data_IF_009600194789
#
_entry.id   IF_009600194789
#
_cell.length_a   1.000
_cell.length_b   1.000
_cell.length_c   1.000
_cell.angle_alpha   90.00
_cell.angle_beta   90.00
_cell.angle_gamma   90.00
#
_symmetry.space_group_name_H-M   'P 1'
#
loop_
_entity.id
_entity.type
_entity.pdbx_description
1 polymer ?
#
# COMPACT_ATOMS: atom_id res chain seq x y z
N UNK A 1 -18.24 -7.37 5.95
CA UNK A 1 -19.18 -6.72 4.54
C UNK A 1 -17.98 -6.24 3.70
N UNK A 2 -17.81 -6.81 2.79
CA UNK A 2 -17.30 -6.06 1.34
C UNK A 2 -17.56 -4.90 1.04
N UNK A 3 -16.45 -4.18 1.11
CA UNK A 3 -16.83 -3.05 -0.05
C UNK A 3 -16.39 -2.57 -1.22
N UNK A 4 -17.34 -3.38 -2.08
CA UNK A 4 -17.31 -3.70 -3.34
C UNK A 4 -17.47 -2.26 -3.71
N UNK A 5 -16.59 -1.97 -4.58
CA UNK A 5 -16.45 -0.40 -5.33
C UNK A 5 -18.05 -0.28 -6.18
N UNK A 6 -18.89 0.56 -5.56
CA UNK A 6 -20.17 0.46 -6.74
C UNK A 6 -19.88 1.59 -7.42
N UNK A 7 -20.07 0.40 -8.64
CA UNK A 7 -20.65 1.61 -10.39
C UNK A 7 -21.45 1.91 -10.57
N UNK A 8 -21.89 3.22 -10.80
CA UNK A 8 -22.83 3.98 -11.11
C UNK A 8 -22.97 4.09 -12.75
N UNK A 9 -23.94 3.60 -13.01
CA UNK A 9 -24.46 3.53 -15.10
C UNK A 9 -25.66 4.72 -15.17
N UNK A 10 -25.02 5.39 -15.51
CA UNK A 10 -26.27 6.37 -16.00
C UNK A 10 -26.48 6.10 -17.75
N UNK A 11 -27.59 6.12 -18.01
CA UNK A 11 -27.79 6.27 -19.41
C UNK A 11 -29.09 6.94 -19.46
N UNK A 12 -29.33 7.22 -20.68
CA UNK A 12 -30.52 7.72 -21.40
C UNK A 12 -31.34 6.82 -22.19
N UNK A 13 -33.01 6.93 -21.82
CA UNK A 13 -34.11 6.06 -22.71
C UNK A 13 -34.44 7.54 -23.74
N UNK A 14 -34.82 6.22 -24.74
CA UNK A 14 -35.36 6.24 -26.11
C UNK A 14 -36.43 7.95 -25.97
N UNK A 15 -36.75 7.89 -24.74
CA UNK A 15 -37.71 9.01 -24.71
C UNK A 15 -37.14 10.26 -23.94
N UNK A 16 -35.45 10.21 -23.66
CA UNK A 16 -34.86 11.40 -23.57
C UNK A 16 -34.74 11.33 -22.01
N UNK A 17 -35.45 10.18 -20.90
CA UNK A 17 -35.38 9.76 -19.56
C UNK A 17 -33.85 9.19 -19.22
N UNK A 18 -33.32 9.81 -17.64
CA UNK A 18 -32.34 9.83 -17.35
C UNK A 18 -32.17 8.57 -16.32
N UNK A 19 -31.92 7.63 -16.45
CA UNK A 19 -31.75 6.11 -15.58
C UNK A 19 -30.22 6.16 -14.85
N UNK A 20 -30.51 5.49 -13.50
CA UNK A 20 -29.18 5.55 -12.87
C UNK A 20 -29.55 4.24 -11.75
N UNK A 21 -28.31 3.26 -11.68
CA UNK A 21 -28.45 1.88 -11.55
C UNK A 21 -26.85 1.43 -11.26
N UNK A 22 -27.04 0.65 -10.01
CA UNK A 22 -25.48 0.16 -9.83
C UNK A 22 -25.22 -0.86 -10.35
N UNK A 23 -25.94 -1.68 -10.93
CA UNK A 23 -25.95 -2.80 -12.20
C UNK A 23 -25.84 -2.64 -13.05
N UNK A 24 -24.53 -3.16 -14.32
CA UNK A 24 -24.16 -3.21 -15.25
C UNK A 24 -25.64 -3.51 -16.48
N UNK A 25 -25.69 -2.45 -17.30
CA UNK A 25 -27.07 -2.81 -17.89
C UNK A 25 -26.68 -4.13 -19.45
N UNK A 26 -27.36 -4.64 -20.00
CA UNK A 26 -27.39 -5.99 -20.86
C UNK A 26 -26.68 -5.38 -21.77
N UNK A 27 -25.97 -6.06 -22.94
CA UNK A 27 -25.38 -6.10 -23.89
C UNK A 27 -25.99 -5.32 -24.69
N UNK A 28 -27.45 -5.47 -25.37
CA UNK A 28 -28.06 -5.00 -25.92
C UNK A 28 -28.51 -3.12 -25.73
N UNK A 29 -29.03 -3.20 -23.99
CA UNK A 29 -28.74 -1.77 -23.59
C UNK A 29 -27.73 -1.04 -23.79
N UNK A 30 -26.35 -1.28 -24.20
CA UNK A 30 -25.05 -1.09 -23.76
C UNK A 30 -24.93 -0.30 -25.47
N UNK A 31 -25.63 -0.69 -26.31
CA UNK A 31 -25.26 -0.63 -27.74
C UNK A 31 -26.45 0.64 -28.40
N UNK A 32 -27.62 0.27 -27.58
CA UNK A 32 -28.97 1.20 -27.77
C UNK A 32 -28.41 2.82 -27.01
N UNK A 33 -28.03 2.54 -25.66
CA UNK A 33 -28.31 3.82 -24.90
C UNK A 33 -26.83 4.27 -24.63
N UNK A 34 -26.44 5.56 -24.73
CA UNK A 34 -25.27 6.50 -24.59
C UNK A 34 -25.14 6.20 -22.99
N UNK A 35 -24.34 5.08 -22.78
CA UNK A 35 -24.29 4.14 -21.32
C UNK A 35 -22.60 5.74 -21.12
N UNK A 36 -22.77 6.44 -19.82
CA UNK A 36 -22.17 7.32 -19.06
C UNK A 36 -21.63 6.08 -17.79
N UNK A 37 -20.33 5.77 -17.36
CA UNK A 37 -19.69 4.88 -16.56
C UNK A 37 -19.02 6.26 -15.76
N UNK A 38 -20.09 6.13 -14.46
CA UNK A 38 -19.50 7.12 -13.82
C UNK A 38 -18.81 7.04 -12.41
N UNK A 39 -17.38 6.68 -12.29
CA UNK A 39 -16.71 6.30 -11.21
C UNK A 39 -16.77 7.18 -10.05
N UNK A 40 -17.97 6.62 -8.73
CA UNK A 40 -17.66 7.44 -8.31
C UNK A 40 -15.88 7.43 -7.31
N UNK A 41 -15.42 8.55 -6.98
CA UNK A 41 -14.13 9.05 -6.39
C UNK A 41 -14.11 8.13 -5.19
N UNK A 42 -13.76 7.02 -5.12
CA UNK A 42 -13.04 6.17 -3.46
C UNK A 42 -12.59 7.25 -2.84
N UNK A 43 -13.75 7.17 -1.62
CA UNK A 43 -13.07 8.36 -0.54
C UNK A 43 -11.65 7.39 -0.30
N UNK A 44 -10.99 8.88 0.47
CA UNK A 44 -9.49 8.38 0.54
C UNK A 44 -10.01 7.25 1.94
N UNK A 45 -9.20 6.00 1.85
CA UNK A 45 -9.25 4.89 3.18
C UNK A 45 -8.82 5.49 4.28
N UNK A 46 -9.20 6.27 5.09
CA UNK A 46 -8.46 6.96 6.22
C UNK A 46 -7.80 5.57 7.34
N UNK A 47 -6.73 4.92 6.92
CA UNK A 47 -6.94 3.41 7.68
C UNK A 47 -5.90 3.64 8.59
N UNK A 48 -5.46 4.46 9.73
CA UNK A 48 -5.01 5.33 10.70
C UNK A 48 -5.69 6.35 11.11
N UNK A 49 -6.34 6.40 12.32
CA UNK A 49 -7.00 7.50 12.98
C UNK A 49 -6.57 7.50 14.33
N UNK A 50 -6.97 9.32 14.92
CA UNK A 50 -6.39 9.23 16.33
C UNK A 50 -7.97 9.55 16.65
N UNK A 51 -7.73 8.85 18.14
CA UNK A 51 -9.65 8.78 18.77
C UNK A 51 -9.17 9.24 20.10
N UNK A 52 -10.65 10.15 19.94
CA UNK A 52 -10.32 10.58 21.94
C UNK A 52 -10.84 9.26 22.28
N UNK A 53 -11.22 9.03 24.01
CA UNK A 53 -11.26 7.93 24.64
C UNK A 53 -11.31 8.35 26.45
N UNK A 54 -12.20 8.49 26.90
CA UNK A 54 -11.97 8.61 28.53
C UNK A 54 -13.32 9.43 28.66
N UNK A 55 -12.67 10.72 29.84
CA UNK A 55 -13.79 11.51 30.16
C UNK A 55 -13.28 12.82 29.25
N UNK A 56 -14.27 13.77 29.06
CA UNK A 56 -14.14 14.51 28.62
C UNK A 56 -13.28 16.02 29.22
N UNK A 57 -13.05 15.67 31.28
CA UNK A 57 -12.15 16.26 31.82
C UNK A 57 -10.69 16.02 32.12
N UNK A 58 -10.80 14.33 31.49
CA UNK A 58 -9.22 13.87 31.15
C UNK A 58 -9.28 13.36 30.00
N UNK A 59 -9.64 14.03 28.73
CA UNK A 59 -9.16 12.79 27.88
C UNK A 59 -8.11 12.15 27.36
N UNK A 60 -7.87 10.90 27.19
CA UNK A 60 -7.33 10.00 26.64
C UNK A 60 -6.93 9.67 24.70
N UNK A 61 -5.91 9.34 24.50
CA UNK A 61 -6.09 9.53 23.25
C UNK A 61 -5.23 7.71 22.30
N UNK A 62 -6.03 7.35 21.85
CA UNK A 62 -5.70 6.17 21.16
C UNK A 62 -5.81 6.25 19.27
N UNK A 63 -4.95 5.60 18.98
CA UNK A 63 -4.55 5.75 17.46
C UNK A 63 -5.30 3.57 17.23
N UNK A 64 -6.46 3.98 16.10
CA UNK A 64 -6.90 3.15 15.34
C UNK A 64 -5.65 2.90 13.88
N UNK A 65 -5.58 1.37 14.09
CA UNK A 65 -4.42 0.88 12.82
C UNK A 65 -4.89 0.08 12.24
N UNK A 66 -5.85 0.23 10.91
CA UNK A 66 -5.95 -0.61 10.04
C UNK A 66 -4.84 -1.35 9.33
N UNK A 67 -3.97 -1.72 9.08
CA UNK A 67 -2.66 -2.49 8.58
C UNK A 67 -2.44 -3.38 9.14
N UNK A 68 -1.86 -4.56 8.94
CA UNK A 68 -1.82 -5.56 9.17
C UNK A 68 -0.29 -5.78 9.77
N UNK A 69 0.42 -4.59 9.41
CA UNK A 69 1.48 -4.81 10.42
C UNK A 69 1.68 -3.20 11.67
N UNK A 70 3.02 -3.10 12.29
CA UNK A 70 3.30 -1.98 13.00
C UNK A 70 3.68 -0.82 11.93
N UNK A 71 2.82 0.35 12.46
CA UNK A 71 3.02 1.51 12.05
C UNK A 71 3.53 2.33 13.36
N UNK A 72 4.17 3.66 12.80
CA UNK A 72 5.13 4.50 13.67
C UNK A 72 4.26 5.97 13.30
N UNK A 73 3.93 6.74 14.51
CA UNK A 73 2.87 7.73 14.60
C UNK A 73 3.69 8.84 15.29
N UNK A 74 3.92 9.84 14.64
CA UNK A 74 3.92 11.19 15.30
C UNK A 74 2.56 11.95 15.71
N UNK A 75 2.40 12.35 16.92
CA UNK A 75 1.74 13.04 17.43
C UNK A 75 2.05 14.55 18.07
N UNK A 76 1.61 15.56 17.41
CA UNK A 76 1.83 16.93 17.99
C UNK A 76 0.65 17.98 18.17
N UNK A 77 1.17 19.02 18.42
CA UNK A 77 -0.05 20.33 18.86
C UNK A 77 -0.10 20.96 17.85
N UNK A 78 -0.77 21.00 17.17
CA UNK A 78 -0.97 22.42 16.28
C UNK A 78 -1.58 23.45 16.83
N UNK A 79 -2.42 23.24 18.45
CA UNK A 79 -3.16 24.26 18.94
C UNK A 79 -2.37 23.81 20.13
N UNK A 80 -1.84 24.78 21.46
CA UNK A 80 -1.97 24.28 22.86
C UNK A 80 -2.06 25.89 23.96
N UNK A 81 -3.24 25.78 24.49
CA UNK A 81 -3.69 27.18 25.52
C UNK A 81 -3.73 26.17 26.33
N UNK A 82 -3.31 26.71 27.53
CA UNK A 82 -3.66 25.80 29.38
C UNK A 82 -3.71 24.51 29.29
N UNK A 83 -3.05 23.73 28.18
CA UNK A 83 -3.19 22.20 28.15
C UNK A 83 -2.04 21.26 27.69
N UNK A 84 -1.63 20.50 28.89
CA UNK A 84 -0.24 19.71 28.57
C UNK A 84 -0.82 17.81 28.58
N UNK A 85 0.24 17.40 27.75
CA UNK A 85 0.15 16.33 27.94
C UNK A 85 0.95 15.07 28.82
N UNK A 86 0.64 14.26 28.90
CA UNK A 86 1.24 13.12 29.94
C UNK A 86 1.33 11.88 29.01
N UNK A 87 2.40 11.62 28.33
CA UNK A 87 3.69 12.23 28.17
C UNK A 87 3.45 13.23 26.94
N UNK A 88 4.92 14.01 27.36
CA UNK A 88 4.82 15.23 26.22
C UNK A 88 4.91 15.19 24.94
N UNK A 89 4.37 15.95 24.19
CA UNK A 89 4.76 16.04 22.37
C UNK A 89 5.17 17.22 22.31
N UNK A 90 5.35 16.98 20.96
CA UNK A 90 5.57 15.75 20.04
C UNK A 90 6.12 14.48 20.80
N UNK A 91 5.63 14.03 20.12
CA UNK A 91 5.67 11.95 20.28
C UNK A 91 5.81 10.59 19.65
N UNK A 92 6.48 10.21 19.37
CA UNK A 92 6.52 8.79 18.12
C UNK A 92 6.19 7.98 18.70
N UNK A 93 5.04 7.18 18.25
CA UNK A 93 4.46 5.90 18.94
C UNK A 93 4.85 4.75 17.40
N UNK A 94 4.72 3.63 18.01
CA UNK A 94 4.82 2.56 17.56
C UNK A 94 3.46 1.39 17.78
N UNK A 95 2.31 1.74 16.52
CA UNK A 95 1.21 0.99 16.79
C UNK A 95 1.27 -0.09 16.37
N UNK A 96 0.70 -0.99 17.04
CA UNK A 96 0.15 -2.80 16.40
C UNK A 96 -0.97 -2.63 15.52
N UNK A 97 -1.30 -4.09 14.81
CA UNK A 97 -2.50 -3.86 14.15
C UNK A 97 -3.95 -3.68 14.94
N UNK A 98 -4.78 -3.23 14.99
CA UNK A 98 -6.10 -2.86 16.02
C UNK A 98 -6.14 -1.28 16.51
N UNK A 99 -6.19 -1.52 17.24
CA UNK A 99 -6.77 -0.36 18.49
C UNK A 99 -5.63 -0.07 19.75
N UNK A 100 -4.65 1.03 19.62
CA UNK A 100 -3.71 0.94 20.78
C UNK A 100 -4.55 0.93 21.90
N UNK A 101 -3.54 0.31 23.21
CA UNK A 101 -3.55 1.21 24.38
C UNK A 101 -3.89 2.75 24.21
N UNK A 102 -4.36 3.85 25.38
CA UNK A 102 -4.05 4.86 25.74
C UNK A 102 -2.95 5.49 25.35
N UNK A 103 -2.37 5.78 24.18
CA UNK A 103 -1.13 6.64 24.32
C UNK A 103 -0.29 7.88 25.20
N UNK A 104 -1.37 8.74 25.21
CA UNK A 104 -1.02 9.82 26.08
C UNK A 104 -2.36 10.34 26.65
N UNK A 105 -2.37 11.23 27.71
CA UNK A 105 -3.50 11.92 28.24
C UNK A 105 -3.56 13.11 28.01
N UNK A 106 -4.22 14.10 27.90
CA UNK A 106 -4.18 15.83 28.12
C UNK A 106 -5.23 16.17 29.23
N UNK A 107 -4.81 17.13 30.00
CA UNK A 107 -4.94 17.68 30.79
C UNK A 107 -4.71 19.50 31.13
N UNK A 108 -5.60 20.45 32.00
CA UNK A 108 -5.05 21.86 32.03
C UNK A 108 -3.69 21.62 32.50
N UNK A 109 -3.39 23.47 32.82
CA UNK A 109 -1.52 23.50 33.19
C UNK A 109 -2.29 24.03 34.64
N UNK A 110 -3.42 24.73 34.16
CA UNK A 110 -4.10 25.56 35.17
C UNK A 110 -5.52 25.30 35.25
N UNK A 111 -5.74 24.50 36.19
CA UNK A 111 -7.22 23.64 36.36
C UNK A 111 -8.45 24.64 35.93
N UNK A 112 -8.30 26.20 37.24
CA UNK A 112 -9.09 27.00 37.10
C UNK A 112 -8.91 27.72 35.73
N UNK A 113 -8.29 27.76 34.69
CA UNK A 113 -8.80 28.37 33.58
C UNK A 113 -9.26 27.47 32.28
N UNK A 114 -10.11 27.71 31.72
CA UNK A 114 -10.34 27.02 30.28
C UNK A 114 -8.86 26.90 29.73
N UNK A 115 -9.06 25.78 29.06
CA UNK A 115 -7.90 25.08 28.02
C UNK A 115 -8.68 24.61 26.30
N UNK A 116 -7.20 24.87 25.67
CA UNK A 116 -7.71 24.71 24.20
C UNK A 116 -7.02 23.73 23.48
N UNK A 117 -7.35 23.04 22.53
CA UNK A 117 -6.13 22.52 21.89
C UNK A 117 -6.56 21.88 20.67
N UNK A 118 -5.37 21.40 19.80
CA UNK A 118 -5.73 20.70 18.28
C UNK A 118 -4.80 19.87 18.13
N UNK A 119 -4.76 18.72 17.80
CA UNK A 119 -3.73 17.99 17.50
C UNK A 119 -3.88 17.07 16.06
N UNK A 120 -2.64 17.35 15.67
CA UNK A 120 -2.28 16.74 14.19
C UNK A 120 -0.98 15.43 14.37
N UNK A 121 -1.37 14.40 13.27
CA UNK A 121 -0.54 13.54 13.21
C UNK A 121 -0.50 13.13 11.90
N UNK A 122 1.02 12.98 11.79
CA UNK A 122 1.72 11.83 10.71
C UNK A 122 2.13 10.38 11.11
N UNK A 123 2.10 9.28 10.14
CA UNK A 123 2.13 8.29 10.12
C UNK A 123 3.34 7.51 8.73
N UNK A 124 4.03 6.83 8.89
CA UNK A 124 4.71 6.03 8.50
C UNK A 124 4.47 4.28 8.92
N UNK A 125 4.66 3.55 7.72
CA UNK A 125 4.74 2.33 7.35
C UNK A 125 5.69 1.32 8.11
N UNK A 126 5.72 0.35 9.10
CA UNK A 126 6.54 -0.52 9.87
C UNK A 126 7.23 -0.10 10.57
N UNK A 127 8.18 -0.56 11.16
CA UNK A 127 9.13 -0.17 12.90
C UNK A 127 9.92 0.61 12.37
N UNK A 128 10.51 1.86 12.92
CA UNK A 128 11.42 2.75 12.61
C UNK A 128 12.67 2.25 12.25
N UNK A 129 12.81 0.94 12.98
CA UNK A 129 14.40 0.51 12.98
C UNK A 129 14.34 -0.82 12.11
N UNK A 130 13.58 -0.47 11.44
CA UNK A 130 13.71 -2.17 10.61
C UNK A 130 15.16 -2.78 9.86
N UNK A 131 15.67 -3.36 11.00
CA UNK A 131 17.06 -3.85 9.36
C UNK A 131 16.71 -4.60 8.31
N UNK A 132 16.79 -4.27 7.40
CA UNK A 132 16.83 -5.64 6.09
C UNK A 132 17.46 -6.34 6.19
N UNK A 133 17.69 -7.44 6.19
CA UNK A 133 18.58 -8.70 6.59
C UNK A 133 19.57 -9.06 5.23
N UNK A 134 20.97 -8.22 5.12
CA UNK A 134 21.23 -8.42 3.65
C UNK A 134 21.96 -9.89 3.52
N UNK A 135 21.38 -11.14 3.88
CA UNK A 135 21.46 -12.10 3.30
C UNK A 135 20.22 -12.80 3.12
N UNK A 136 19.28 -11.83 3.20
CA UNK A 136 18.10 -12.46 2.72
C UNK A 136 17.70 -12.89 1.42
N UNK A 137 17.07 -13.63 1.16
CA UNK A 137 16.78 -14.46 -0.22
C UNK A 137 15.68 -13.89 -0.83
N UNK A 138 15.54 -12.76 -2.15
CA UNK A 138 14.70 -12.63 -2.47
C UNK A 138 14.74 -13.74 -4.04
N UNK A 139 13.86 -14.62 -4.40
CA UNK A 139 13.21 -15.21 -5.71
C UNK A 139 12.27 -13.90 -6.52
N UNK A 140 12.89 -14.43 -7.99
CA UNK A 140 12.24 -13.80 -9.14
C UNK A 140 10.48 -13.70 -8.78
N UNK A 141 9.52 -12.68 -8.68
CA UNK A 141 8.47 -12.78 -8.57
C UNK A 141 7.49 -13.06 -9.17
N UNK A 142 7.57 -14.17 -9.83
CA UNK A 142 6.73 -14.55 -11.14
C UNK A 142 7.05 -16.27 -10.81
N UNK A 143 6.21 -17.07 -12.18
CA UNK A 143 6.15 -18.58 -11.85
C UNK A 143 7.56 -19.05 -12.45
N UNK A 144 8.00 -19.89 -12.59
CA UNK A 144 9.13 -20.51 -12.11
C UNK A 144 9.23 -21.44 -13.42
N UNK A 145 8.37 -21.67 -14.81
CA UNK A 145 8.30 -21.58 -16.31
C UNK A 145 8.52 -20.21 -16.94
N UNK A 146 8.35 -18.79 -16.49
CA UNK A 146 8.39 -17.64 -17.08
C UNK A 146 10.09 -17.09 -16.76
N UNK A 147 9.67 -16.51 -17.77
CA UNK A 147 11.11 -15.46 -18.06
C UNK A 147 10.58 -14.04 -18.11
N UNK A 148 11.45 -13.25 -17.28
CA UNK A 148 10.88 -11.80 -17.64
C UNK A 148 12.20 -10.61 -17.67
N UNK A 149 12.03 -9.58 -18.39
CA UNK A 149 13.20 -9.00 -18.31
C UNK A 149 13.18 -8.12 -17.42
N UNK A 150 14.04 -7.66 -16.58
CA UNK A 150 14.34 -5.99 -15.57
C UNK A 150 14.39 -5.12 -16.88
N UNK A 151 13.01 -4.10 -16.76
CA UNK A 151 13.20 -3.13 -18.03
C UNK A 151 13.73 -2.18 -16.87
N UNK A 152 13.69 -1.57 -15.78
CA UNK A 152 14.40 -0.46 -15.37
C UNK A 152 15.01 -1.47 -13.71
N UNK A 153 16.04 -0.59 -13.39
CA UNK A 153 16.43 -1.31 -12.22
C UNK A 153 17.02 -0.46 -11.09
N UNK A 154 17.63 -0.76 -10.04
CA UNK A 154 18.02 0.81 -9.17
C UNK A 154 18.52 1.79 -9.55
N UNK A 155 17.80 2.96 -8.70
CA UNK A 155 18.81 4.28 -9.56
C UNK A 155 17.96 4.61 -10.97
N UNK A 156 16.82 4.40 -11.64
CA UNK A 156 16.06 4.58 -12.58
C UNK A 156 16.13 6.04 -13.07
N UNK A 157 16.23 5.92 -13.56
CA UNK A 157 16.11 8.16 -14.47
C UNK A 157 14.12 8.03 -14.62
N UNK A 158 13.19 7.19 -14.01
CA UNK A 158 12.02 7.42 -14.62
C UNK A 158 11.57 7.56 -13.51
N UNK A 159 11.32 6.36 -12.65
CA UNK A 159 10.24 6.34 -11.75
C UNK A 159 11.07 6.00 -10.08
N UNK A 160 12.33 5.52 -10.40
CA UNK A 160 13.26 4.74 -9.40
C UNK A 160 14.28 6.28 -8.73
N UNK A 161 13.39 7.25 -8.80
CA UNK A 161 14.14 9.02 -7.90
C UNK A 161 14.21 9.07 -6.64
N UNK A 162 12.65 9.07 -5.93
CA UNK A 162 12.92 9.15 -4.47
C UNK A 162 12.74 7.70 -3.93
N UNK A 163 13.36 8.28 -2.53
CA UNK A 163 13.52 7.55 -1.48
C UNK A 163 13.33 6.36 -1.41
N UNK A 164 11.53 6.39 -1.66
CA UNK A 164 10.32 4.84 -1.64
C UNK A 164 10.87 3.80 -3.01
N UNK A 165 11.41 4.41 -4.07
CA UNK A 165 11.50 3.31 -4.81
C UNK A 165 13.16 4.02 -5.86
N UNK A 166 13.91 4.21 -4.94
CA UNK A 166 15.33 4.25 -5.66
C UNK A 166 15.95 3.08 -5.89
N UNK A 167 15.65 1.58 -4.76
CA UNK A 167 16.08 0.32 -5.13
C UNK A 167 14.60 -0.08 -5.95
N UNK A 168 14.01 0.15 -6.37
CA UNK A 168 12.98 -0.33 -7.05
C UNK A 168 13.59 -1.39 -8.37
N UNK A 169 12.55 -2.12 -8.63
CA UNK A 169 12.64 -2.93 -10.08
C UNK A 169 11.69 -2.75 -11.04
N UNK A 170 11.07 -2.91 -12.16
CA UNK A 170 10.35 -3.07 -13.00
C UNK A 170 10.49 -4.26 -13.80
N UNK A 171 10.01 -5.09 -13.94
CA UNK A 171 9.75 -6.23 -14.46
C UNK A 171 8.59 -6.49 -15.97
N UNK A 172 8.96 -6.18 -16.97
CA UNK A 172 8.70 -5.90 -18.03
C UNK A 172 7.57 -7.67 -18.52
N UNK A 173 6.12 -7.38 -17.88
CA UNK A 173 5.75 -8.55 -17.76
C UNK A 173 3.85 -8.67 -18.70
N UNK A 174 3.46 -9.36 -19.36
CA UNK A 174 2.31 -8.80 -20.26
C UNK A 174 1.28 -8.91 -18.73
N UNK A 175 0.12 -8.07 -19.00
CA UNK A 175 -1.04 -8.33 -18.21
C UNK A 175 -1.21 -9.47 -17.97
N UNK A 176 -1.96 -10.13 -16.71
CA UNK A 176 -2.12 -11.29 -16.63
C UNK A 176 -1.33 -12.58 -16.18
N UNK A 177 0.13 -11.87 -15.82
CA UNK A 177 0.97 -12.63 -15.66
C UNK A 177 1.02 -12.93 -14.00
N UNK A 178 1.40 -14.79 -13.96
CA UNK A 178 1.62 -14.31 -12.25
C UNK A 178 2.46 -14.03 -11.57
N UNK A 179 2.03 -13.47 -10.42
CA UNK A 179 2.91 -12.62 -9.72
C UNK A 179 2.97 -13.42 -8.27
N UNK A 180 4.62 -13.65 -7.85
CA UNK A 180 4.81 -14.39 -6.94
C UNK A 180 5.26 -14.26 -5.47
N UNK A 181 5.36 -14.46 -4.30
CA UNK A 181 5.85 -13.93 -3.10
C UNK A 181 7.54 -13.92 -3.60
N UNK A 182 8.18 -12.89 -3.84
CA UNK A 182 9.32 -13.12 -3.70
C UNK A 182 10.25 -13.69 -2.35
N UNK A 183 9.64 -13.49 -1.00
CA UNK A 183 9.99 -13.90 0.06
C UNK A 183 8.69 -13.76 1.38
N UNK A 184 8.93 -15.03 1.78
CA UNK A 184 7.94 -15.13 2.50
C UNK A 184 7.64 -14.24 3.78
N UNK A 185 6.68 -13.98 4.42
CA UNK A 185 6.02 -12.60 5.23
C UNK A 185 4.43 -13.08 5.49
N UNK A 186 3.66 -12.17 5.78
CA UNK A 186 2.54 -11.19 5.87
C UNK A 186 1.96 -10.19 5.41
N UNK A 187 0.96 -10.75 4.49
CA UNK A 187 0.22 -9.13 3.80
C UNK A 187 -0.02 -8.15 4.55
N UNK A 188 0.29 -7.35 4.89
CA UNK A 188 0.30 -6.29 5.29
C UNK A 188 -0.57 -5.02 4.98
N UNK A 189 -0.75 -4.71 3.76
CA UNK A 189 -1.84 -4.45 3.03
C UNK A 189 -2.18 -4.57 1.71
N UNK A 190 -3.16 -4.88 1.16
CA UNK A 190 -3.87 -4.81 -0.20
C UNK A 190 -4.78 -3.68 -0.56
N UNK A 191 -4.32 -2.77 -1.94
CA UNK A 191 -4.84 -2.21 -2.65
C UNK A 191 -5.29 -3.01 -4.09
N UNK A 192 -6.35 -2.76 -4.15
CA UNK A 192 -7.28 -3.55 -5.44
C UNK A 192 -8.41 -2.82 -5.68
N UNK A 193 -8.78 -1.13 -6.03
CA UNK A 193 -9.71 -0.81 -6.27
C UNK A 193 -9.27 0.56 -7.76
N UNK A 194 -8.38 -0.03 -7.90
CA UNK A 194 -8.17 0.99 -8.75
C UNK A 194 -8.02 0.60 -10.38
N UNK A 195 -8.78 0.95 -11.33
CA UNK A 195 -8.79 0.29 -12.96
C UNK A 195 -8.17 0.99 -13.85
N UNK A 196 -7.55 2.30 -13.47
CA UNK A 196 -7.06 3.01 -15.04
C UNK A 196 -5.76 2.99 -14.24
N UNK A 197 -4.73 3.04 -15.29
CA UNK A 197 -3.41 3.45 -15.20
C UNK A 197 -2.69 4.54 -16.12
N UNK A 198 -1.55 5.53 -16.03
CA UNK A 198 -0.95 6.40 -17.08
C UNK A 198 0.02 6.82 -16.76
N UNK A 199 0.63 7.59 -17.59
CA UNK A 199 2.23 8.69 -17.05
C UNK A 199 1.69 9.53 -16.64
N UNK A 200 0.69 10.27 -15.85
CA UNK A 200 0.58 10.92 -15.30
C UNK A 200 0.57 11.42 -13.41
N UNK A 201 1.88 11.39 -12.82
CA UNK A 201 2.35 11.21 -12.16
C UNK A 201 1.45 11.72 -10.74
N UNK A 202 0.58 13.08 -10.93
CA UNK A 202 -0.20 13.88 -9.92
C UNK A 202 -1.39 12.77 -10.07
N UNK A 203 -1.65 12.14 -11.19
CA UNK A 203 -3.21 11.63 -11.34
C UNK A 203 -2.90 10.03 -10.87
N UNK A 204 -1.78 9.53 -11.18
CA UNK A 204 -1.86 7.82 -10.43
C UNK A 204 -0.77 7.70 -9.82
N UNK A 205 0.14 8.36 -9.07
CA UNK A 205 1.31 7.89 -7.94
C UNK A 205 0.58 7.75 -6.91
N UNK A 206 -0.46 8.03 -6.50
CA UNK A 206 -1.26 7.47 -5.25
C UNK A 206 -2.43 6.45 -5.52
N UNK A 207 -2.91 5.76 -6.41
CA UNK A 207 -3.79 4.97 -7.28
C UNK A 207 -3.36 3.49 -7.81
N UNK A 208 -2.33 2.89 -7.16
CA UNK A 208 -1.91 1.95 -8.19
C UNK A 208 -2.39 0.63 -6.80
N UNK A 209 -2.97 -0.74 -7.70
CA UNK A 209 -3.21 -2.06 -6.92
C UNK A 209 -1.66 -2.41 -6.44
N UNK A 210 -1.40 -3.13 -5.67
CA UNK A 210 -0.66 -3.24 -4.75
C UNK A 210 -0.90 -4.43 -3.73
N UNK A 211 0.77 -4.69 -3.30
CA UNK A 211 0.30 -5.59 -2.19
C UNK A 211 1.43 -5.58 -1.65
N UNK A 212 1.61 -5.41 -0.17
CA UNK A 212 2.53 -5.06 0.59
C UNK A 212 2.81 -6.37 1.48
N UNK A 213 3.95 -6.97 1.52
CA UNK A 213 4.19 -7.77 2.53
C UNK A 213 4.92 -7.63 3.50
N UNK A 214 5.07 -7.40 4.50
CA UNK A 214 6.22 -7.73 5.82
C UNK A 214 6.67 -8.76 5.92
N UNK A 215 8.01 -8.56 5.86
CA UNK A 215 8.98 -9.77 6.08
C UNK A 215 9.37 -10.17 7.78
N UNK A 216 9.72 -10.92 8.35
CA UNK A 216 10.08 -11.21 9.74
C UNK A 216 11.52 -10.54 10.64
N UNK A 217 12.20 -9.47 9.07
CA UNK A 217 12.88 -8.92 9.90
C UNK A 217 12.67 -7.06 9.56
N UNK A 218 11.00 -6.97 9.33
CA UNK A 218 10.66 -5.77 9.50
C UNK A 218 10.53 -5.29 7.89
N UNK A 219 11.71 -5.91 7.24
CA UNK A 219 11.23 -5.13 5.75
C UNK A 219 9.94 -5.58 5.44
N UNK A 220 9.77 -4.70 4.17
CA UNK A 220 8.29 -4.51 3.51
C UNK A 220 8.32 -4.90 2.05
N UNK A 221 8.03 -5.96 1.31
CA UNK A 221 7.90 -6.06 -0.36
C UNK A 221 6.98 -5.47 -0.93
N UNK A 222 7.15 -4.59 -1.34
CA UNK A 222 5.81 -3.77 -2.57
C UNK A 222 5.88 -3.99 -3.81
N UNK A 223 4.37 -4.61 -4.10
CA UNK A 223 4.20 -5.61 -5.42
C UNK A 223 2.97 -4.78 -5.74
N UNK A 224 3.52 -3.88 -7.09
CA UNK A 224 2.61 -2.70 -7.54
C UNK A 224 2.23 -2.93 -9.02
N UNK A 225 1.36 -2.23 -9.66
CA UNK A 225 0.80 -2.34 -10.96
C UNK A 225 -0.65 -3.42 -11.41
N UNK A 226 -0.43 -3.89 -10.13
CA UNK A 226 -1.17 -5.07 -10.54
C UNK A 226 -2.68 -5.14 -10.63
N UNK A 227 -3.27 -6.31 -11.31
CA UNK A 227 -4.53 -6.40 -11.84
C UNK A 227 -5.63 -6.02 -10.79
N UNK A 228 -6.25 -5.29 -10.99
CA UNK A 228 -7.65 -5.22 -10.18
C UNK A 228 -8.65 -6.26 -10.15
N UNK A 229 -8.97 -7.02 -8.65
CA UNK A 229 -9.48 -8.22 -8.61
C UNK A 229 -8.76 -9.31 -8.73
N UNK A 230 -7.87 -9.25 -9.10
CA UNK A 230 -6.80 -10.62 -9.38
C UNK A 230 -6.21 -10.71 -8.21
N UNK A 231 -6.04 -9.90 -7.37
CA UNK A 231 -5.60 -10.60 -5.62
C UNK A 231 -5.79 -12.28 -5.23
N UNK A 232 -5.26 -12.91 -4.73
CA UNK A 232 -5.09 -14.01 -4.87
C UNK A 232 -5.00 -14.84 -2.82
N UNK A 233 -4.79 -13.40 -2.15
CA UNK A 233 -4.48 -13.07 -0.80
C UNK A 233 -5.34 -12.20 -0.32
N UNK A 234 -5.41 -11.91 1.11
CA UNK A 234 -6.44 -11.32 1.57
C UNK A 234 -5.35 -10.62 2.93
N UNK A 235 -5.74 -9.06 3.46
CA UNK A 235 -5.03 -8.72 4.24
C UNK A 235 -4.80 -9.46 5.57
N UNK A 236 -3.56 -9.74 6.40
CA UNK A 236 -3.29 -10.68 7.35
C UNK A 236 -3.26 -12.17 6.81
N UNK A 237 -3.24 -12.67 5.31
CA UNK A 237 -2.75 -13.72 5.36
C UNK A 237 -1.05 -13.97 5.48
N UNK A 238 -0.31 -14.84 6.11
CA UNK A 238 0.64 -15.69 5.97
C UNK A 238 1.08 -16.46 4.89
N UNK A 239 2.29 -15.87 3.95
CA UNK A 239 2.72 -16.22 2.62
C UNK A 239 4.20 -17.16 2.49
N UNK A 240 4.15 -18.02 2.07
CA UNK A 240 5.51 -18.09 1.54
C UNK A 240 5.95 -17.62 0.02
N UNK A 241 7.28 -18.31 0.03
CA UNK A 241 8.30 -17.47 -0.93
C UNK A 241 7.50 -18.36 -2.08
N UNK A 242 7.33 -18.02 -3.44
CA UNK A 242 7.01 -18.82 -4.39
C UNK A 242 5.35 -19.26 -4.72
N UNK A 243 4.76 -18.57 -3.61
CA UNK A 243 3.42 -18.59 -3.53
C UNK A 243 3.06 -17.20 -4.54
N UNK A 244 1.29 -17.99 -5.04
CA UNK A 244 1.15 -17.03 -6.18
C UNK A 244 0.58 -15.49 -5.57
N UNK A 245 0.56 -14.56 -4.91
CA UNK A 245 -0.10 -13.81 -4.43
C UNK A 245 -1.26 -12.96 -5.42
N UNK A 246 -1.19 -12.46 -7.04
CA UNK A 246 -1.73 -11.42 -7.30
C UNK A 246 -1.49 -12.15 -8.96
N UNK A 247 -1.95 -11.56 -10.08
CA UNK A 247 -1.68 -11.31 -11.16
C UNK A 247 -0.77 -10.13 -11.58
N UNK A 248 -0.36 -9.72 -12.39
CA UNK A 248 0.08 -8.06 -13.06
C UNK A 248 -0.64 -7.55 -14.17
N UNK A 249 -0.92 -6.36 -14.30
CA UNK A 249 -1.85 -5.24 -14.71
C UNK A 249 -0.43 -4.48 -15.46
N UNK A 250 -1.55 -2.98 -15.18
CA UNK A 250 -1.14 -2.27 -16.11
C UNK A 250 -1.41 -0.56 -15.08
N UNK A 251 -2.17 -1.07 -13.84
CA UNK A 251 -3.04 -0.14 -12.58
C UNK A 251 -2.17 1.19 -12.61
N UNK A 252 -2.31 2.35 -12.01
CA UNK A 252 -1.62 3.82 -11.72
C UNK A 252 -0.25 4.02 -12.67
N UNK A 253 0.40 4.45 -12.03
CA UNK A 253 1.24 5.14 -12.54
C UNK A 253 2.22 4.37 -13.71
N UNK A 254 1.90 4.05 -14.69
CA UNK A 254 2.41 3.04 -15.22
C UNK A 254 2.66 3.02 -16.81
N UNK A 255 3.55 3.35 -17.76
CA UNK A 255 3.73 3.15 -18.89
C UNK A 255 3.67 2.47 -20.02
N UNK A 256 3.28 1.24 -19.40
CA UNK A 256 2.93 -0.13 -19.83
C UNK A 256 2.79 -1.45 -19.21
N UNK A 257 2.14 -2.25 -19.84
CA UNK A 257 2.45 -3.60 -18.53
C UNK A 257 3.61 -4.15 -17.75
N UNK A 258 3.82 -4.18 -16.44
CA UNK A 258 4.80 -4.31 -15.67
C UNK A 258 4.66 -4.64 -14.55
N UNK A 259 5.36 -5.54 -13.57
CA UNK A 259 5.80 -5.20 -12.63
C UNK A 259 6.24 -4.25 -11.71
N UNK A 260 6.04 -3.47 -10.56
CA UNK A 260 6.88 -2.92 -9.99
C UNK A 260 7.53 -3.46 -8.84
N UNK A 261 8.31 -3.51 -8.47
CA UNK A 261 9.00 -4.30 -7.51
C UNK A 261 10.00 -3.36 -6.30
N UNK A 262 9.51 -3.30 -5.24
CA UNK A 262 10.79 -2.83 -4.19
C UNK A 262 10.83 -3.78 -2.59
N UNK A 263 11.75 -3.32 -1.92
CA UNK A 263 12.01 -3.57 -0.77
C UNK A 263 12.01 -2.29 0.23
N UNK A 264 11.38 -1.39 1.10
CA UNK A 264 11.02 -0.80 1.90
C UNK A 264 11.13 -1.16 3.41
N UNK A 265 11.79 -0.07 4.12
CA UNK A 265 12.04 -0.08 5.60
C UNK A 265 11.25 1.68 6.15
N UNK A 266 11.02 1.11 7.32
CA UNK A 266 10.51 2.28 7.73
C UNK A 266 12.16 3.08 8.74
N UNK A 267 12.64 4.48 7.99
CA UNK A 267 13.69 5.04 8.87
C UNK A 267 13.40 6.43 9.93
N UNK A 268 12.78 5.77 10.64
CA UNK A 268 12.21 7.04 11.66
C UNK A 268 11.20 8.03 11.15
N UNK A 269 9.90 7.71 11.30
CA UNK A 269 8.76 8.00 9.85
C UNK A 269 9.78 8.43 8.52
N UNK A 270 10.24 8.15 7.69
CA UNK A 270 10.88 8.14 6.49
C UNK A 270 10.43 6.49 6.06
N UNK A 271 9.88 6.25 5.32
CA UNK A 271 9.81 4.95 3.99
C UNK A 271 10.59 5.26 3.55
N UNK A 272 11.75 4.04 3.35
CA UNK A 272 13.15 4.19 2.29
C UNK A 272 13.06 2.93 1.56
N UNK A 273 13.73 2.89 -0.05
CA UNK A 273 13.34 1.55 -0.15
C UNK A 273 15.12 1.55 -0.03
N UNK A 274 15.26 0.19 -0.25
CA UNK A 274 16.74 -0.96 0.49
C UNK A 274 16.89 -1.92 -0.86
N UNK A 275 18.36 -2.13 -1.17
CA UNK A 275 19.06 -2.83 -1.98
C UNK A 275 18.73 -4.11 -1.13
N UNK A 276 18.39 -4.56 -2.62
CA UNK A 276 18.57 -6.45 -2.56
C UNK A 276 18.80 -6.95 -3.54
N UNK A 277 18.62 -8.37 -3.79
CA UNK A 277 19.52 -8.88 -4.54
C UNK A 277 18.39 -10.33 -5.27
N UNK A 278 18.08 -10.93 -6.30
CA UNK A 278 17.37 -12.04 -6.82
C UNK A 278 18.03 -13.15 -6.87
N UNK A 279 17.85 -14.40 -5.99
CA UNK A 279 18.40 -15.93 -6.10
C UNK A 279 18.08 -16.30 -7.36
N UNK A 280 19.16 -16.71 -7.86
CA UNK A 280 19.21 -17.63 -9.29
C UNK A 280 18.80 -19.27 -8.88
N UNK A 281 18.35 -19.73 -9.94
CA UNK A 281 18.26 -21.53 -9.64
C UNK A 281 19.31 -21.86 -9.41
N UNK A 282 20.59 -21.67 -8.80
CA UNK A 282 21.54 -22.06 -8.20
C UNK A 282 22.21 -21.81 -7.09
N UNK A 283 21.13 -20.95 -6.42
CA UNK A 283 20.97 -20.01 -5.29
C UNK A 283 22.08 -19.25 -5.06
N UNK A 284 22.54 -18.25 -6.54
CA UNK A 284 23.40 -17.03 -6.37
C UNK A 284 22.46 -16.26 -6.51
N UNK A 285 22.82 -14.87 -5.59
CA UNK A 285 21.88 -13.71 -5.13
C UNK A 285 22.94 -12.72 -5.52
N UNK A 286 22.45 -12.11 -6.80
CA UNK A 286 22.94 -11.04 -7.47
C UNK A 286 21.72 -9.52 -7.35
N UNK A 287 22.31 -8.42 -7.54
CA UNK A 287 21.57 -7.36 -7.72
C UNK A 287 20.89 -6.97 -9.36
N UNK A 288 19.70 -6.45 -9.31
CA UNK A 288 18.87 -6.60 -10.52
C UNK A 288 20.10 -5.36 -11.70
N UNK A 289 19.81 -5.65 -12.29
CA UNK A 289 20.49 -5.18 -13.51
C UNK A 289 19.56 -4.83 -14.93
N UNK A 290 19.13 -3.66 -15.48
CA UNK A 290 18.31 -3.46 -15.99
C UNK A 290 18.62 -4.09 -17.64
N UNK A 291 18.03 -4.78 -18.33
CA UNK A 291 18.40 -5.68 -19.86
C UNK A 291 18.64 -6.47 -19.29
N UNK A 292 18.85 -7.17 -17.98
CA UNK A 292 19.03 -8.56 -17.81
C UNK A 292 17.94 -9.85 -17.47
N UNK A 293 17.82 -10.36 -18.24
CA UNK A 293 16.52 -11.56 -17.87
C UNK A 293 16.63 -12.82 -16.75
N UNK A 294 15.44 -12.62 -15.71
CA UNK A 294 15.17 -13.25 -14.82
C UNK A 294 14.60 -14.35 -15.10
N UNK A 295 14.78 -15.54 -14.79
CA UNK A 295 14.16 -17.03 -14.82
C UNK A 295 13.41 -17.32 -13.33
N UNK A 296 11.83 -17.33 -13.39
CA UNK A 296 11.04 -18.20 -11.73
C UNK A 296 11.92 -19.17 -11.70
N UNK A 297 11.89 -18.95 -10.17
CA UNK A 297 12.24 -19.73 -9.27
C UNK A 297 10.89 -21.06 -8.88
N UNK A 298 11.19 -22.22 -8.67
CA UNK A 298 10.37 -22.90 -8.21
C UNK A 298 10.77 -23.57 -7.01
N UNK A 299 10.17 -23.47 -5.82
CA UNK A 299 10.48 -24.04 -4.43
C UNK A 299 9.84 -25.34 -4.09
N UNK A 300 11.01 -25.97 -4.39
CA UNK A 300 10.01 -27.19 -3.64
C UNK A 300 9.38 -26.82 -2.24
N UNK A 301 8.89 -27.65 -2.96
CA UNK A 301 8.06 -27.89 -1.02
C UNK A 301 8.14 -28.62 -0.11
#
# INVERSE_FOLDING_TARGET
>A
MQGEAKKLYKYQDEEGGWHYTDKAPSARQSEEFKVEVRQLKAASKERVRLRQVGEKSQPEFVIENDYFGPIEVEVTFYKQENVQASPALPRKFVILPGISKPLFKLGAINEFKSWRYGLSYSYSLGKPLAQHDVAARYYPPFASYRKFQVSQAFNGTFSHTDQQNKYAVDLAMPEDSEVHAARGGVVMSLENDYVKGGVDKQAYKARSNSIRILHDDGSMAVYAHLQVGRAQVYVGMRVQAGQLIAYSGNTGFSSGPHLHFAVQVNQGMNLVSVPFGFTDTRGKVSPPKAGRWLKGFAIER
#
